data_IF_018622446612
#
_entry.id   IF_018622446612
#
_cell.length_a   1.000
_cell.length_b   1.000
_cell.length_c   1.000
_cell.angle_alpha   90.00
_cell.angle_beta   90.00
_cell.angle_gamma   90.00
#
_symmetry.space_group_name_H-M   'P 1'
#
loop_
_entity.id
_entity.type
_entity.pdbx_description
1 polymer ?
#
# COMPACT_ATOMS: atom_id res chain seq x y z
N UNK A 1 10.45 -2.31 13.39
CA UNK A 1 12.41 -1.32 13.25
C UNK A 1 12.84 -1.68 12.05
N UNK A 2 13.27 0.48 12.09
CA UNK A 2 14.11 0.33 10.62
C UNK A 2 15.84 0.69 11.41
N UNK A 3 16.49 1.08 10.37
CA UNK A 3 18.06 1.01 10.56
C UNK A 3 18.37 2.30 10.43
N UNK A 4 17.27 3.50 10.40
CA UNK A 4 18.17 4.74 10.16
C UNK A 4 18.46 5.59 9.30
N UNK A 5 18.48 4.57 7.49
CA UNK A 5 18.40 4.64 6.37
C UNK A 5 17.75 3.95 5.67
N UNK A 6 16.81 3.32 6.45
CA UNK A 6 15.59 3.08 4.92
C UNK A 6 14.25 4.04 4.05
N UNK A 7 13.64 3.56 3.33
CA UNK A 7 13.11 3.82 2.44
C UNK A 7 11.30 3.59 3.36
N UNK A 8 10.90 4.88 3.46
CA UNK A 8 9.44 4.66 3.90
C UNK A 8 8.26 4.74 2.83
N UNK A 9 7.50 4.21 3.03
CA UNK A 9 6.10 4.48 1.92
C UNK A 9 4.49 4.38 3.18
N UNK A 10 4.07 5.92 2.91
CA UNK A 10 3.13 6.28 3.16
C UNK A 10 2.18 6.31 2.04
N UNK A 11 0.56 5.52 2.76
CA UNK A 11 0.04 5.12 1.67
C UNK A 11 -1.63 5.49 2.29
N UNK A 12 -2.22 6.31 1.50
CA UNK A 12 -3.33 7.09 1.72
C UNK A 12 -5.34 6.30 1.31
N UNK A 13 -5.68 6.58 1.55
CA UNK A 13 -7.28 5.82 1.08
C UNK A 13 -7.78 6.23 0.10
N UNK A 14 -6.87 7.40 -0.36
CA UNK A 14 -7.06 7.82 -2.06
C UNK A 14 -6.46 7.53 -3.00
N UNK A 15 -5.25 6.45 -2.44
CA UNK A 15 -4.58 5.73 -3.39
C UNK A 15 -3.06 6.66 -4.00
N UNK A 16 -2.77 7.77 -3.25
CA UNK A 16 -1.81 8.53 -3.21
C UNK A 16 -0.91 8.07 -2.03
N UNK A 17 0.22 7.67 -2.78
CA UNK A 17 1.59 7.65 -1.50
C UNK A 17 2.66 8.03 -1.78
N UNK A 18 4.04 8.35 -0.65
CA UNK A 18 5.25 9.05 -0.95
C UNK A 18 5.90 7.64 -0.46
N UNK A 19 7.39 8.05 -1.11
CA UNK A 19 8.20 7.11 -0.78
C UNK A 19 9.48 8.41 -0.37
N UNK A 20 9.74 8.49 0.68
CA UNK A 20 10.79 9.14 1.17
C UNK A 20 11.57 8.19 2.11
N UNK A 21 13.09 9.14 1.92
CA UNK A 21 14.04 8.39 3.24
C UNK A 21 14.33 8.64 4.46
N UNK A 22 14.07 7.57 5.80
CA UNK A 22 13.83 8.02 7.00
C UNK A 22 14.70 8.50 7.60
N UNK A 23 15.70 9.04 7.35
CA UNK A 23 16.65 9.94 7.76
C UNK A 23 16.22 11.51 7.60
N UNK A 24 14.95 11.34 7.01
CA UNK A 24 13.94 12.81 6.98
C UNK A 24 13.39 12.91 7.81
N UNK A 25 12.78 11.92 8.60
CA UNK A 25 12.37 11.60 9.83
C UNK A 25 13.37 11.95 11.19
N UNK A 26 13.50 13.10 11.75
CA UNK A 26 14.29 13.48 12.97
C UNK A 26 13.54 13.18 13.87
N UNK A 27 14.51 12.65 15.23
CA UNK A 27 13.47 11.80 16.36
C UNK A 27 13.98 13.33 17.39
N UNK A 28 12.31 12.91 17.60
CA UNK A 28 11.59 13.87 18.53
C UNK A 28 11.42 13.82 20.07
N UNK A 29 12.02 14.50 21.10
CA UNK A 29 11.56 14.17 22.63
C UNK A 29 9.80 14.20 22.66
N UNK A 30 9.08 13.70 23.43
CA UNK A 30 8.04 13.69 23.97
C UNK A 30 7.90 15.03 24.15
N UNK A 31 6.17 15.76 23.81
CA UNK A 31 5.35 16.67 23.91
C UNK A 31 5.91 17.76 22.23
N UNK A 32 6.65 17.07 21.53
CA UNK A 32 6.96 18.06 20.15
C UNK A 32 5.89 17.86 19.03
N UNK A 33 5.40 18.75 18.50
CA UNK A 33 4.20 18.38 17.62
C UNK A 33 4.64 17.76 16.43
N UNK A 34 4.41 16.18 16.13
CA UNK A 34 4.91 15.58 14.70
C UNK A 34 5.01 16.33 13.24
N UNK A 35 6.04 15.61 12.73
CA UNK A 35 5.85 15.99 11.33
C UNK A 35 4.95 15.60 10.18
N UNK A 36 4.65 16.76 8.89
CA UNK A 36 3.83 15.99 8.40
C UNK A 36 4.90 15.07 6.96
N UNK A 37 3.85 13.95 6.90
CA UNK A 37 4.93 13.14 6.05
C UNK A 37 4.05 12.71 4.28
N UNK A 38 2.74 13.11 4.24
CA UNK A 38 2.38 13.10 3.16
C UNK A 38 1.07 14.43 3.41
N UNK A 39 1.00 15.17 2.18
CA UNK A 39 -0.15 16.03 2.05
C UNK A 39 -1.55 15.41 1.84
N UNK A 40 -2.51 15.13 1.93
CA UNK A 40 -4.13 14.64 2.03
C UNK A 40 -4.93 15.68 1.71
N UNK A 41 -6.03 14.81 0.72
CA UNK A 41 -7.13 15.74 0.48
C UNK A 41 -7.77 15.51 1.34
N UNK A 42 -8.86 16.38 1.51
CA UNK A 42 -9.77 16.55 2.91
C UNK A 42 -10.28 15.35 3.33
N UNK A 43 -10.58 14.37 2.71
CA UNK A 43 -11.40 12.58 3.16
C UNK A 43 -10.51 11.87 2.91
N UNK A 44 -9.34 12.09 2.91
CA UNK A 44 -8.23 11.08 3.01
C UNK A 44 -7.73 10.70 3.99
N UNK A 45 -7.55 9.58 4.50
CA UNK A 45 -6.54 9.54 5.74
C UNK A 45 -5.06 8.06 5.44
N UNK A 46 -4.25 8.61 6.03
CA UNK A 46 -3.08 7.38 6.24
C UNK A 46 -3.46 5.92 6.23
N UNK A 47 -3.79 5.20 5.40
CA UNK A 47 -4.36 3.53 5.79
C UNK A 47 -2.48 2.29 6.13
N UNK A 48 -1.49 3.19 5.03
CA UNK A 48 -0.47 2.05 5.64
C UNK A 48 1.04 2.88 5.65
N UNK A 49 1.82 2.43 6.36
CA UNK A 49 2.85 3.03 6.67
C UNK A 49 3.89 1.42 6.56
N UNK A 50 4.65 1.88 5.74
CA UNK A 50 6.02 0.31 5.25
C UNK A 50 7.37 0.79 5.25
N UNK A 51 8.04 -0.32 5.75
CA UNK A 51 9.90 0.04 5.27
C UNK A 51 9.62 -0.65 3.80
N UNK A 52 10.42 -0.23 2.76
CA UNK A 52 10.48 -0.60 1.70
C UNK A 52 11.70 -2.13 1.62
N UNK A 53 11.27 -3.66 1.47
CA UNK A 53 12.38 -4.28 1.90
C UNK A 53 11.63 -5.35 0.60
N UNK A 54 11.78 -4.84 -0.41
CA UNK A 54 10.84 -5.98 -1.34
C UNK A 54 11.33 -5.09 -2.68
N UNK A 55 11.08 -5.73 -4.06
CA UNK A 55 11.50 -5.22 -5.48
C UNK A 55 9.84 -4.47 -5.89
N UNK A 56 9.08 -5.55 -5.01
CA UNK A 56 7.72 -4.88 -5.80
C UNK A 56 6.62 -4.51 -4.52
N UNK A 57 5.61 -3.91 -4.75
CA UNK A 57 4.14 -3.73 -4.51
C UNK A 57 3.03 -3.86 -4.74
N UNK A 58 2.50 -3.96 -3.83
CA UNK A 58 1.06 -4.20 -4.05
C UNK A 58 -0.27 -3.75 -3.11
N UNK A 59 -0.70 -2.69 -3.75
CA UNK A 59 -2.00 -1.73 -2.96
C UNK A 59 -3.16 -2.50 -3.45
N UNK A 60 -4.31 -3.00 -2.37
CA UNK A 60 -5.49 -3.50 -2.27
C UNK A 60 -6.52 -2.53 -1.97
N UNK A 61 -7.51 -2.36 -2.44
CA UNK A 61 -9.32 -2.16 -2.11
C UNK A 61 -9.76 -2.67 -2.11
N UNK A 62 -11.14 -2.04 -1.02
CA UNK A 62 -11.94 -2.61 -0.34
C UNK A 62 -13.00 -3.33 -0.70
N UNK A 63 -13.26 -3.10 -2.49
CA UNK A 63 -13.69 -3.77 -3.40
C UNK A 63 -13.35 -4.72 -4.23
N UNK A 64 -11.89 -5.19 -3.86
CA UNK A 64 -11.25 -6.64 -4.07
C UNK A 64 -9.73 -6.62 -5.56
N UNK A 65 -9.98 -5.41 -5.78
CA UNK A 65 -8.97 -4.89 -6.61
C UNK A 65 -7.41 -4.36 -6.16
N UNK A 66 -6.70 -4.57 -7.08
CA UNK A 66 -5.50 -4.08 -7.01
C UNK A 66 -4.44 -4.24 -7.80
N UNK A 67 -3.45 -3.68 -7.76
CA UNK A 67 -2.48 -2.94 -8.26
C UNK A 67 -0.93 -3.34 -7.79
N UNK A 68 -0.69 -4.24 -8.35
CA UNK A 68 1.14 -4.63 -8.22
C UNK A 68 1.90 -3.88 -9.14
N UNK A 69 2.99 -3.53 -8.76
CA UNK A 69 4.07 -2.60 -9.01
C UNK A 69 5.18 -2.90 -8.67
N UNK A 70 6.67 -2.38 -9.67
CA UNK A 70 7.79 -2.29 -9.62
C UNK A 70 8.07 -0.92 -8.33
N UNK A 71 9.06 -1.16 -7.18
CA UNK A 71 9.36 -0.01 -6.42
C UNK A 71 10.13 0.92 -7.42
N UNK A 72 10.57 0.66 -8.68
CA UNK A 72 11.07 1.47 -9.24
C UNK A 72 10.49 2.55 -9.83
N UNK A 73 8.93 2.28 -9.96
CA UNK A 73 8.54 3.46 -10.24
C UNK A 73 7.92 4.53 -9.44
N UNK A 74 8.69 4.67 -8.21
CA UNK A 74 9.02 5.63 -6.96
C UNK A 74 10.02 6.39 -7.73
N UNK A 75 9.93 7.57 -7.67
CA UNK A 75 10.82 8.30 -7.14
C UNK A 75 10.86 9.06 -5.79
N UNK A 76 11.93 9.09 -5.10
CA UNK A 76 11.86 9.70 -3.27
C UNK A 76 11.76 10.91 -3.59
N UNK A 77 11.21 11.47 -2.79
CA UNK A 77 10.47 12.66 -2.54
C UNK A 77 10.52 12.98 -1.54
N UNK A 78 10.69 14.42 -1.28
CA UNK A 78 10.99 15.13 0.55
C UNK A 78 9.70 14.81 1.58
N UNK A 79 9.49 14.56 2.16
CA UNK A 79 8.56 14.57 3.40
C UNK A 79 7.43 15.59 3.38
N UNK A 80 6.08 15.11 3.54
CA UNK A 80 4.79 16.63 3.42
C UNK A 80 5.00 16.51 1.98
N UNK A 81 5.14 16.36 0.88
CA UNK A 81 4.95 16.08 -0.60
C UNK A 81 3.42 15.83 -0.63
N UNK A 82 2.71 15.80 -1.81
CA UNK A 82 1.23 15.68 -2.10
C UNK A 82 1.41 14.08 -2.74
N UNK A 83 2.78 13.49 -3.04
CA UNK A 83 2.59 11.82 -3.55
C UNK A 83 2.13 11.78 -4.61
N UNK A 84 2.59 10.81 -5.00
CA UNK A 84 2.33 10.00 -6.29
C UNK A 84 0.85 8.72 -6.42
N UNK A 85 -0.13 9.03 -7.42
CA UNK A 85 -1.10 8.05 -7.85
C UNK A 85 -0.53 6.35 -7.71
N UNK A 86 -0.45 5.89 -6.41
CA UNK A 86 -0.29 4.46 -6.72
C UNK A 86 -1.76 3.47 -7.14
N UNK A 87 -2.70 3.76 -6.94
CA UNK A 87 -3.39 3.32 -7.60
C UNK A 87 -5.04 4.48 -7.66
N UNK A 88 -5.41 4.24 -9.15
CA UNK A 88 -6.88 5.00 -9.09
C UNK A 88 -8.16 4.60 -8.34
N UNK A 89 -8.58 4.92 -7.44
CA UNK A 89 -9.41 4.95 -6.79
C UNK A 89 -10.70 5.52 -7.15
N UNK A 90 -11.85 4.56 -7.21
CA UNK A 90 -13.34 5.32 -7.69
C UNK A 90 -14.42 4.37 -7.12
N UNK A 91 -15.80 4.62 -7.69
CA UNK A 91 -16.46 3.85 -7.01
C UNK A 91 -16.33 2.16 -7.13
N UNK A 92 -16.01 2.04 -8.10
CA UNK A 92 -15.57 0.73 -8.72
C UNK A 92 -14.76 -0.36 -7.48
N UNK A 93 -13.64 0.28 -7.41
CA UNK A 93 -12.76 -0.34 -6.39
C UNK A 93 -12.77 0.16 -5.36
N UNK A 94 -13.16 0.92 -5.05
CA UNK A 94 -12.82 1.70 -3.56
C UNK A 94 -12.17 2.39 -3.08
N UNK A 95 -12.16 2.32 -1.56
CA UNK A 95 -10.80 3.00 -1.03
C UNK A 95 -9.43 1.97 -0.86
N UNK A 96 -8.43 2.81 -1.23
CA UNK A 96 -7.20 1.73 -0.32
C UNK A 96 -7.18 1.27 1.17
N UNK A 97 -7.48 -0.18 1.25
CA UNK A 97 -7.22 -0.37 2.59
C UNK A 97 -5.62 -0.99 2.50
N UNK A 98 -4.42 -1.08 2.11
CA UNK A 98 -3.32 -0.97 2.32
C UNK A 98 -2.41 -1.32 1.24
N UNK A 99 -0.81 -1.14 1.75
CA UNK A 99 0.06 -1.63 0.63
C UNK A 99 0.62 -2.98 1.54
N UNK A 100 1.72 -3.34 1.09
CA UNK A 100 2.23 -4.41 1.19
C UNK A 100 3.56 -4.98 0.31
N UNK A 101 4.62 -5.20 0.94
CA UNK A 101 5.84 -5.82 0.43
C UNK A 101 5.85 -6.86 -0.38
N UNK A 102 5.85 -7.31 -1.51
CA UNK A 102 5.89 -8.51 -2.61
C UNK A 102 6.89 -8.59 -3.52
N UNK A 103 7.87 -10.30 -2.76
CA UNK A 103 8.32 -10.80 -3.36
C UNK A 103 7.84 -12.13 -4.83
N UNK A 104 8.36 -12.43 -5.96
CA UNK A 104 7.87 -13.23 -6.69
C UNK A 104 7.34 -14.72 -5.99
N UNK A 105 8.29 -15.10 -4.81
CA UNK A 105 7.92 -15.88 -4.25
C UNK A 105 6.72 -15.96 -3.18
N UNK A 106 6.51 -14.92 -2.94
CA UNK A 106 5.28 -14.51 -1.74
C UNK A 106 3.68 -14.55 -2.42
N UNK A 107 2.90 -14.99 -1.09
CA UNK A 107 1.56 -15.30 -1.57
C UNK A 107 0.81 -13.75 -0.59
N UNK A 108 -0.25 -13.07 -0.86
CA UNK A 108 -1.24 -12.40 -0.32
C UNK A 108 -2.22 -12.98 0.18
N UNK A 109 -2.58 -12.54 1.75
CA UNK A 109 -3.78 -13.24 2.39
C UNK A 109 -4.45 -12.24 2.25
N UNK A 110 -5.91 -12.08 1.59
CA UNK A 110 -7.04 -11.29 2.00
C UNK A 110 -8.49 -11.65 3.12
N UNK A 111 -8.53 -10.94 3.97
CA UNK A 111 -9.65 -11.10 4.82
C UNK A 111 -11.04 -9.93 4.78
N UNK A 112 -11.90 -10.90 4.27
CA UNK A 112 -13.29 -9.67 4.57
C UNK A 112 -13.80 -9.56 5.58
N UNK A 113 -14.76 -8.38 5.54
CA UNK A 113 -15.63 -8.37 6.55
C UNK A 113 -16.36 -9.07 6.56
N UNK A 114 -16.91 -10.47 6.56
CA UNK A 114 -17.60 -11.57 6.66
C UNK A 114 -16.52 -12.53 6.82
N UNK A 115 -15.54 -12.59 7.03
CA UNK A 115 -14.55 -13.66 7.58
C UNK A 115 -13.60 -15.12 6.62
N UNK A 116 -14.19 -14.40 5.27
CA UNK A 116 -13.71 -15.11 4.10
C UNK A 116 -12.16 -14.49 4.56
N UNK A 117 -11.07 -15.69 3.98
CA UNK A 117 -9.91 -15.81 3.92
C UNK A 117 -9.67 -16.18 2.49
N UNK A 118 -9.00 -15.25 1.77
CA UNK A 118 -8.38 -15.48 0.02
C UNK A 118 -6.91 -15.17 -0.03
N UNK A 119 -6.21 -16.46 -0.34
CA UNK A 119 -4.90 -16.37 -1.09
C UNK A 119 -4.84 -16.75 -2.42
N UNK A 120 -3.67 -15.30 -3.08
CA UNK A 120 -3.34 -15.33 -3.96
C UNK A 120 -1.96 -15.29 -3.89
N UNK A 121 -0.97 -16.00 -5.18
CA UNK A 121 0.25 -16.13 -5.48
C UNK A 121 0.59 -14.90 -5.75
N UNK A 122 1.70 -14.31 -5.59
CA UNK A 122 2.45 -12.99 -6.31
C UNK A 122 2.42 -13.35 -7.83
N UNK A 123 2.99 -14.55 -8.07
CA UNK A 123 3.60 -15.30 -9.46
C UNK A 123 1.96 -15.10 -10.15
N UNK A 124 0.92 -15.29 -9.91
CA UNK A 124 -0.53 -14.91 -10.84
C UNK A 124 -0.67 -13.68 -11.01
N UNK A 125 -0.22 -13.01 -10.46
CA UNK A 125 -0.38 -11.27 -10.46
C UNK A 125 0.29 -11.00 -11.43
N UNK A 126 0.22 -9.87 -12.77
CA UNK A 126 1.08 -9.23 -13.46
C UNK A 126 1.12 -7.96 -12.89
N UNK A 127 2.49 -7.59 -13.05
CA UNK A 127 2.97 -6.68 -12.74
C UNK A 127 2.51 -5.36 -13.83
N UNK A 128 1.83 -4.76 -13.76
CA UNK A 128 1.10 -3.14 -14.18
C UNK A 128 1.92 -1.66 -13.47
N UNK A 129 1.20 -0.57 -14.45
CA UNK A 129 1.71 0.09 -14.38
C UNK A 129 0.83 0.93 -12.87
N UNK A 130 1.51 1.88 -12.12
CA UNK A 130 1.61 2.34 -10.60
C UNK A 130 -0.16 3.40 -11.42
N UNK A 131 -0.26 3.89 -12.10
CA UNK A 131 -1.59 4.96 -11.79
C UNK A 131 -2.50 4.16 -12.89
N UNK A 132 -3.01 3.36 -12.31
CA UNK A 132 -4.36 2.39 -12.85
C UNK A 132 -5.04 2.36 -11.85
N UNK A 133 -6.32 0.81 -12.31
CA UNK A 133 -7.30 0.90 -11.08
C UNK A 133 -6.81 -0.12 -11.02
N UNK A 134 -6.07 -0.58 -10.91
CA UNK A 134 -5.69 -2.08 -11.03
C UNK A 134 -6.47 -2.95 -11.69
N UNK A 135 -6.29 -4.22 -10.86
CA UNK A 135 -7.06 -5.32 -11.72
C UNK A 135 -7.95 -5.85 -10.36
N UNK A 136 -9.29 -6.71 -10.84
CA UNK A 136 -9.88 -7.29 -9.67
C UNK A 136 -9.33 -8.59 -9.46
N UNK A 137 -9.09 -8.78 -8.02
CA UNK A 137 -8.06 -9.43 -7.56
C UNK A 137 -9.20 -11.11 -6.88
N UNK A 138 -10.41 -10.59 -6.61
CA UNK A 138 -11.56 -11.20 -6.18
C UNK A 138 -12.51 -10.99 -6.47
N UNK A 139 -13.70 -11.69 -6.46
CA UNK A 139 -15.26 -11.48 -6.86
C UNK A 139 -15.87 -11.00 -5.82
N UNK A 140 -16.66 -9.79 -5.37
CA UNK A 140 -17.46 -9.78 -4.16
C UNK A 140 -18.72 -9.55 -4.64
N UNK A 141 -19.16 -9.83 -3.44
CA UNK A 141 -21.04 -9.93 -3.06
C UNK A 141 -20.91 -8.33 -2.55
N UNK A 142 -22.39 -8.06 -2.58
CA UNK A 142 -22.78 -6.67 -3.04
C UNK A 142 -22.15 -5.69 -1.76
N UNK A 143 -22.11 -6.89 -0.30
CA UNK A 143 -21.97 -6.35 1.05
C UNK A 143 -20.84 -6.12 1.56
N UNK A 144 -20.21 -7.47 0.50
CA UNK A 144 -18.54 -7.53 1.23
C UNK A 144 -17.43 -6.72 0.76
N UNK A 145 -16.62 -6.96 1.69
CA UNK A 145 -15.31 -5.59 1.61
C UNK A 145 -14.47 -6.22 1.81
N UNK A 146 -13.10 -6.17 1.81
CA UNK A 146 -11.85 -6.42 1.91
C UNK A 146 -11.56 -5.56 3.24
N UNK A 147 -11.10 -5.93 4.16
CA UNK A 147 -10.83 -5.50 5.86
C UNK A 147 -9.64 -5.52 6.16
N UNK A 148 -9.09 -6.76 4.98
CA UNK A 148 -7.44 -6.49 5.75
C UNK A 148 -6.67 -7.38 4.86
N UNK A 149 -5.42 -6.54 4.80
CA UNK A 149 -3.86 -7.76 3.99
C UNK A 149 -2.75 -7.63 4.89
N UNK A 150 -1.99 -8.83 4.49
CA UNK A 150 -0.96 -9.20 4.89
C UNK A 150 -0.48 -10.06 3.70
N UNK A 151 1.26 -10.19 3.72
CA UNK A 151 1.87 -10.69 2.94
C UNK A 151 2.63 -11.84 3.96
N UNK A 152 2.62 -12.62 3.20
CA UNK A 152 3.61 -14.40 3.52
C UNK A 152 4.57 -14.85 2.59
N UNK A 153 5.70 -15.31 3.35
CA UNK A 153 6.42 -15.58 2.82
C UNK A 153 6.12 -17.25 2.56
N UNK A 154 6.96 -17.93 0.94
CA UNK A 154 6.66 -19.19 1.08
C UNK A 154 7.55 -19.59 1.40
N UNK A 155 7.36 -20.75 2.25
CA UNK A 155 8.15 -21.64 2.97
C UNK A 155 8.77 -22.75 2.52
N UNK A 156 10.20 -22.40 1.89
CA UNK A 156 10.80 -23.54 0.83
C UNK A 156 10.88 -25.14 1.74
#
# INVERSE_FOLDING_TARGET
HTAGDDKIILSSSSGKSIMFEETQIRERSRGTQGVVGIKLNKDAKIVSSLKVDAEQLIFVTENGFGNKFSIDSYKIQNRGGQGVISIKTSERNGSVIGAVNLDNSDYIMLITNKGKTIKISASDMKTINRNTQGVRLQDMSDDEMISAISSERTED
#
